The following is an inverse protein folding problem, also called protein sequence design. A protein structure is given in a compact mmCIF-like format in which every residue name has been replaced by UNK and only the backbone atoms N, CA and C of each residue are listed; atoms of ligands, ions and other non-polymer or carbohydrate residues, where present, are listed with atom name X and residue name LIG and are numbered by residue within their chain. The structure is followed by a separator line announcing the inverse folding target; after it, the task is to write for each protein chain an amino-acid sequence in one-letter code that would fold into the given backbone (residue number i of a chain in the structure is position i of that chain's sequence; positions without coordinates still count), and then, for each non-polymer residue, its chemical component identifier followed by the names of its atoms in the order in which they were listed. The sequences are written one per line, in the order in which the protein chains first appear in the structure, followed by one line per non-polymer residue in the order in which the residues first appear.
data_IF_881367343070
#
_entry.id   IF_881367343070
#
_cell.length_a   1.000
_cell.length_b   1.000
_cell.length_c   1.000
_cell.angle_alpha   90.00
_cell.angle_beta   90.00
_cell.angle_gamma   90.00
#
_symmetry.space_group_name_H-M   'P 1'
#
loop_
_entity.id
_entity.type
_entity.pdbx_description
1 polymer ?
#
# COMPACT_ATOMS: atom_id res chain seq x y z
N UNK A 1 15.69 30.75 -35.81
CA UNK A 1 16.20 29.33 -35.84
C UNK A 1 17.11 28.85 -34.47
N UNK A 2 17.76 29.70 -33.87
CA UNK A 2 18.76 29.75 -32.77
C UNK A 2 18.01 29.69 -31.69
N UNK A 3 16.75 30.46 -31.23
CA UNK A 3 16.17 30.17 -30.65
C UNK A 3 15.21 29.31 -30.32
N UNK A 4 14.82 28.50 -31.66
CA UNK A 4 13.83 27.82 -31.09
C UNK A 4 14.46 26.39 -30.58
N UNK A 5 15.61 25.89 -30.79
CA UNK A 5 16.35 24.53 -30.61
C UNK A 5 16.79 24.82 -29.15
N UNK A 6 16.84 26.18 -28.42
CA UNK A 6 17.01 26.18 -26.97
C UNK A 6 15.51 26.07 -26.04
N UNK A 7 14.33 26.34 -26.41
CA UNK A 7 13.33 26.03 -26.28
C UNK A 7 12.95 24.48 -26.10
N UNK A 8 13.51 23.65 -27.38
CA UNK A 8 13.48 22.02 -27.55
C UNK A 8 13.94 21.54 -26.15
N UNK A 9 15.26 22.00 -26.06
CA UNK A 9 15.96 21.83 -25.16
C UNK A 9 16.02 21.90 -23.34
N UNK A 10 14.94 23.01 -23.44
CA UNK A 10 14.55 23.07 -22.15
C UNK A 10 13.17 22.50 -21.98
N UNK A 11 12.48 22.34 -23.02
CA UNK A 11 11.60 21.45 -22.50
C UNK A 11 11.55 19.53 -22.58
N UNK A 12 13.25 19.31 -22.97
CA UNK A 12 13.69 17.71 -22.63
C UNK A 12 14.32 18.08 -21.25
N UNK A 13 14.53 18.94 -20.73
CA UNK A 13 15.71 19.40 -19.59
C UNK A 13 13.83 18.65 -18.97
N UNK A 14 12.98 19.26 -18.73
CA UNK A 14 11.64 18.99 -17.84
C UNK A 14 11.44 17.34 -17.55
N UNK A 15 11.16 16.55 -18.74
CA UNK A 15 11.41 15.02 -18.17
C UNK A 15 12.37 14.55 -17.61
N UNK A 16 13.35 15.11 -17.35
CA UNK A 16 14.82 14.65 -16.62
C UNK A 16 14.52 14.82 -14.72
N UNK A 17 13.40 15.83 -14.56
CA UNK A 17 12.95 15.87 -12.90
C UNK A 17 11.93 15.31 -12.46
N UNK A 18 11.19 14.44 -12.91
CA UNK A 18 10.54 13.81 -12.44
C UNK A 18 10.27 12.17 -11.86
N UNK A 19 11.63 12.96 -10.87
CA UNK A 19 11.67 11.28 -9.98
C UNK A 19 12.45 11.48 -8.57
N UNK A 20 11.20 12.25 -8.22
CA UNK A 20 10.73 11.99 -6.34
C UNK A 20 9.10 11.79 -5.97
N UNK A 21 8.86 10.98 -7.27
CA UNK A 21 7.29 10.20 -6.66
C UNK A 21 7.40 10.01 -5.38
N UNK A 22 6.92 10.74 -4.31
CA UNK A 22 6.51 10.72 -2.75
C UNK A 22 5.84 9.07 -3.01
N UNK A 23 6.02 8.03 -2.13
CA UNK A 23 5.29 6.68 -1.73
C UNK A 23 4.00 6.86 -1.82
N UNK A 24 2.81 6.31 -2.48
CA UNK A 24 2.07 6.58 -2.59
C UNK A 24 1.24 6.80 -0.82
N UNK A 25 1.96 5.52 -0.04
CA UNK A 25 1.72 6.37 1.78
C UNK A 25 2.56 7.49 2.17
N UNK A 26 3.48 8.33 1.37
CA UNK A 26 3.73 9.55 2.06
C UNK A 26 2.91 10.58 1.95
N UNK A 27 2.63 10.45 0.77
CA UNK A 27 1.64 11.73 -0.07
C UNK A 27 -0.28 11.56 0.85
N UNK A 28 -0.42 10.86 1.62
CA UNK A 28 -2.17 11.32 2.01
C UNK A 28 -1.49 10.91 4.04
N UNK A 29 -0.13 10.52 4.18
CA UNK A 29 0.20 10.67 5.47
C UNK A 29 -0.09 11.71 6.65
N UNK A 30 -0.04 12.86 5.44
CA UNK A 30 -0.21 14.13 6.29
C UNK A 30 -1.53 14.68 6.26
N UNK A 31 -2.22 13.71 5.49
CA UNK A 31 -3.33 14.56 5.43
C UNK A 31 -4.83 14.99 6.09
N UNK A 32 -4.97 15.76 6.22
CA UNK A 32 -6.31 16.26 8.08
C UNK A 32 -7.64 15.21 7.48
N UNK A 33 -7.60 13.85 8.01
CA UNK A 33 -8.42 13.38 8.25
C UNK A 33 -8.14 12.20 7.95
N UNK A 34 -6.99 11.76 7.55
CA UNK A 34 -6.23 10.11 7.43
C UNK A 34 -5.45 10.14 8.52
N UNK A 35 -5.82 8.61 9.03
CA UNK A 35 -4.38 8.22 9.69
C UNK A 35 -3.88 7.15 9.11
N UNK A 36 -2.38 7.66 9.44
CA UNK A 36 -1.50 6.81 9.29
C UNK A 36 -0.16 6.14 10.17
N UNK A 37 -0.21 4.94 10.28
CA UNK A 37 0.65 4.15 10.99
C UNK A 37 1.48 3.68 10.10
N UNK A 38 2.97 4.02 10.22
CA UNK A 38 3.75 2.53 9.91
C UNK A 38 5.13 2.19 11.02
N UNK A 39 4.80 0.96 10.34
CA UNK A 39 6.21 0.10 11.45
C UNK A 39 6.79 -0.17 10.94
N UNK A 40 8.01 -0.31 11.31
CA UNK A 40 9.36 -0.34 11.01
C UNK A 40 9.66 -1.33 10.95
N UNK A 41 10.57 -2.48 10.29
CA UNK A 41 11.10 -3.60 11.05
C UNK A 41 12.22 -3.87 12.38
N UNK A 42 12.83 -2.55 12.48
CA UNK A 42 13.23 -2.79 14.22
C UNK A 42 12.25 -2.67 15.16
N UNK A 43 10.99 -2.07 14.92
CA UNK A 43 9.76 -2.12 15.85
C UNK A 43 9.01 -3.27 15.75
N UNK A 44 8.75 -3.93 14.46
CA UNK A 44 8.51 -5.21 14.42
C UNK A 44 9.32 -6.55 14.98
N UNK A 45 10.55 -6.19 15.03
CA UNK A 45 11.60 -7.14 15.56
C UNK A 45 11.53 -7.03 17.40
N UNK A 46 11.08 -5.46 17.74
CA UNK A 46 11.33 -5.16 19.29
C UNK A 46 9.73 -6.16 19.86
N UNK A 47 8.98 -5.94 18.86
CA UNK A 47 7.25 -6.42 19.30
C UNK A 47 6.86 -7.85 19.06
N UNK A 48 7.36 -9.28 19.00
CA UNK A 48 6.75 -10.55 18.44
C UNK A 48 5.81 -10.91 18.83
N UNK A 49 5.36 -10.51 19.73
CA UNK A 49 3.73 -10.88 19.95
C UNK A 49 2.70 -10.02 19.57
N UNK A 50 2.88 -9.05 18.62
CA UNK A 50 1.97 -7.55 18.55
C UNK A 50 0.83 -8.11 17.76
N UNK A 51 -0.63 -8.21 18.45
CA UNK A 51 -1.74 -8.58 18.01
C UNK A 51 -2.32 -6.94 17.78
N UNK A 52 -2.97 -6.91 16.73
CA UNK A 52 -3.78 -5.57 16.04
C UNK A 52 -4.66 -6.02 15.38
N UNK A 53 -6.04 -5.63 15.76
CA UNK A 53 -7.29 -6.19 15.17
C UNK A 53 -7.37 -6.88 14.40
N UNK A 54 -6.94 -8.70 15.27
CA UNK A 54 -7.68 -9.47 14.31
C UNK A 54 -6.03 -10.26 13.46
N UNK A 55 -4.96 -8.88 13.37
CA UNK A 55 -3.91 -10.08 12.56
C UNK A 55 -2.69 -10.08 13.71
N UNK A 56 -2.25 -11.81 13.89
CA UNK A 56 -1.41 -12.27 14.26
C UNK A 56 -0.15 -12.22 13.76
N UNK A 57 0.59 -10.99 14.62
CA UNK A 57 1.75 -11.27 13.31
C UNK A 57 2.88 -11.93 13.88
N UNK A 58 3.49 -12.39 15.33
CA UNK A 58 4.01 -12.47 15.70
C UNK A 58 4.93 -13.48 15.50
N UNK A 59 4.72 -14.36 14.51
CA UNK A 59 5.11 -15.60 14.03
C UNK A 59 5.70 -15.12 12.89
N UNK A 60 5.37 -13.83 12.37
CA UNK A 60 5.99 -13.64 10.69
C UNK A 60 6.62 -12.08 10.97
N UNK A 61 6.96 -11.79 12.46
CA UNK A 61 7.28 -10.37 12.32
C UNK A 61 8.68 -10.56 11.73
N UNK A 62 9.68 -11.23 12.17
CA UNK A 62 11.30 -11.41 11.78
C UNK A 62 11.26 -11.44 10.41
N UNK A 63 10.39 -11.66 9.62
CA UNK A 63 10.36 -12.10 8.21
C UNK A 63 9.60 -10.85 7.50
N UNK A 64 8.81 -9.75 8.12
CA UNK A 64 8.60 -8.25 7.73
C UNK A 64 9.32 -7.22 7.35
N UNK A 65 9.82 -6.52 6.64
CA UNK A 65 10.42 -5.29 6.23
C UNK A 65 9.50 -3.93 6.86
N UNK A 66 8.73 -3.68 6.86
CA UNK A 66 7.18 -3.20 7.40
C UNK A 66 6.07 -3.27 6.93
N UNK A 67 5.18 -2.45 7.77
CA UNK A 67 4.07 -2.30 7.66
C UNK A 67 3.45 -0.49 7.57
N UNK A 68 2.18 -0.73 6.12
CA UNK A 68 1.82 0.58 6.51
C UNK A 68 0.46 0.53 6.29
N UNK A 69 -0.34 1.32 7.04
CA UNK A 69 -1.91 1.66 6.80
C UNK A 69 -2.16 2.86 7.00
N UNK A 70 -3.35 3.61 6.12
CA UNK A 70 -4.03 4.09 6.09
C UNK A 70 -5.31 3.68 6.48
N UNK A 71 -6.10 4.37 7.23
CA UNK A 71 -7.41 4.70 7.03
C UNK A 71 -8.56 6.25 6.80
N UNK A 72 -9.04 6.27 6.63
CA UNK A 72 -9.74 7.55 6.56
C UNK A 72 -11.41 6.85 5.94
N UNK A 73 -11.76 8.31 6.96
CA UNK A 73 -13.61 8.18 6.90
C UNK A 73 -14.00 9.75 6.11
N UNK A 74 -13.10 10.35 5.64
CA UNK A 74 -13.73 11.42 5.13
C UNK A 74 -14.04 11.05 3.62
N UNK A 75 -15.47 11.50 2.84
CA UNK A 75 -15.50 11.20 1.59
C UNK A 75 -14.80 11.84 0.75
N UNK A 76 -14.27 13.12 0.42
CA UNK A 76 -13.58 13.77 -0.37
C UNK A 76 -12.41 12.87 -0.68
N UNK A 77 -12.07 12.85 0.63
CA UNK A 77 -9.99 11.64 0.50
C UNK A 77 -10.43 10.92 0.13
N UNK A 78 -11.69 10.37 0.69
CA UNK A 78 -11.87 8.53 0.08
C UNK A 78 -11.76 8.48 -0.91
N UNK A 79 -12.82 9.27 -1.77
CA UNK A 79 -12.49 10.04 -3.58
C UNK A 79 -11.62 9.65 -4.08
N UNK A 80 -10.22 10.23 -3.41
CA UNK A 80 -9.12 10.60 -3.70
C UNK A 80 -8.33 9.17 -3.37
N UNK A 81 -8.36 8.67 -2.36
CA UNK A 81 -7.29 7.79 -2.25
C UNK A 81 -8.01 6.22 -3.07
N UNK A 82 -9.62 6.01 -3.60
CA UNK A 82 -9.91 5.03 -4.20
C UNK A 82 -9.19 5.45 -5.64
N UNK A 83 -9.18 6.86 -6.20
CA UNK A 83 -9.05 6.89 -7.90
C UNK A 83 -7.36 6.84 -7.62
N UNK A 84 -6.51 6.93 -6.66
CA UNK A 84 -4.64 6.80 -6.43
C UNK A 84 -4.54 5.83 -5.94
N UNK A 85 -5.50 4.49 -5.70
CA UNK A 85 -4.90 3.15 -5.42
C UNK A 85 -5.59 2.47 -6.59
N UNK A 86 -5.78 3.09 -7.74
CA UNK A 86 -6.34 2.02 -8.99
C UNK A 86 -5.11 1.61 -9.56
N UNK A 87 -4.21 1.85 -8.99
CA UNK A 87 -2.46 1.46 -10.04
C UNK A 87 -2.74 -0.07 -9.25
N UNK A 88 -3.11 -0.34 -7.78
CA UNK A 88 -2.78 -1.63 -7.40
C UNK A 88 -3.79 -2.70 -8.17
N UNK A 89 -3.65 -2.86 -9.09
CA UNK A 89 -5.08 -4.12 -10.23
C UNK A 89 -3.75 -5.07 -10.93
N UNK A 90 -4.25 -6.24 -11.26
CA UNK A 90 -3.71 -7.30 -12.13
C UNK A 90 -3.32 -6.65 -13.06
N UNK A 91 -3.28 -5.44 -13.69
CA UNK A 91 -2.42 -4.70 -14.67
C UNK A 91 -1.45 -4.21 -14.60
N UNK A 92 -0.85 -3.50 -13.21
CA UNK A 92 0.38 -3.71 -12.69
C UNK A 92 1.23 -4.42 -12.24
N UNK A 93 0.65 -5.99 -12.48
CA UNK A 93 1.57 -7.08 -11.57
C UNK A 93 0.88 -7.72 -10.36
N UNK A 94 0.13 -6.83 -10.05
CA UNK A 94 -1.03 -7.18 -8.61
C UNK A 94 -1.44 -8.77 -8.94
N UNK A 95 -1.00 -9.64 -8.32
CA UNK A 95 -2.38 -10.81 -8.28
C UNK A 95 -3.08 -10.73 -7.02
N UNK A 96 -4.45 -10.51 -7.59
CA UNK A 96 -5.48 -10.97 -6.55
C UNK A 96 -5.73 -12.43 -5.92
N UNK A 97 -5.48 -12.32 -4.53
CA UNK A 97 -5.57 -13.49 -4.20
C UNK A 97 -7.37 -14.18 -3.37
N UNK A 98 -7.79 -12.76 -3.18
CA UNK A 98 -8.14 -12.90 -2.59
C UNK A 98 -9.75 -11.86 -2.92
N UNK A 99 -10.79 -11.90 -2.67
CA UNK A 99 -12.23 -10.95 -2.77
C UNK A 99 -13.42 -11.30 -1.97
N UNK A 100 -13.69 -10.33 -1.02
CA UNK A 100 -15.04 -10.29 -0.55
C UNK A 100 -15.52 -9.25 -0.79
N UNK A 101 -16.95 -9.53 -1.67
CA UNK A 101 -18.03 -8.21 -1.23
C UNK A 101 -19.48 -8.53 -0.46
N UNK A 102 -20.25 -7.68 0.55
CA UNK A 102 -20.98 -7.98 0.94
C UNK A 102 -21.15 -6.83 1.55
N UNK A 103 -23.05 -6.76 1.20
CA UNK A 103 -23.86 -5.41 1.17
C UNK A 103 -22.99 -4.01 1.09
N UNK A 104 -22.39 -3.64 0.13
CA UNK A 104 -21.74 -2.52 -0.21
C UNK A 104 -20.44 -2.39 0.56
N UNK A 105 -19.64 -3.05 0.77
CA UNK A 105 -18.45 -3.37 1.57
C UNK A 105 -17.70 -4.78 0.19
N UNK A 106 -16.58 -4.16 -0.08
CA UNK A 106 -15.19 -4.63 -0.67
C UNK A 106 -14.19 -4.99 -0.27
N UNK A 107 -13.34 -6.33 0.37
CA UNK A 107 -12.30 -5.88 0.50
C UNK A 107 -11.79 -6.83 -0.32
N UNK A 108 -10.43 -6.17 -0.97
CA UNK A 108 -9.61 -7.25 -1.52
C UNK A 108 -8.05 -7.50 -1.07
N UNK A 109 -7.72 -8.64 -1.52
CA UNK A 109 -6.13 -8.99 -1.22
C UNK A 109 -5.37 -8.91 -2.95
N UNK A 110 -4.25 -8.33 -2.39
CA UNK A 110 -3.40 -8.28 -3.72
C UNK A 110 -1.95 -8.67 -2.84
N UNK A 111 -1.28 -9.76 -4.19
CA UNK A 111 0.03 -10.06 -3.86
C UNK A 111 0.93 -9.39 -5.04
N UNK A 112 1.99 -8.40 -4.65
CA UNK A 112 3.14 -8.51 -5.56
C UNK A 112 4.01 -8.79 -5.72
N UNK A 113 4.94 -9.19 -6.47
CA UNK A 113 6.03 -10.03 -6.34
C UNK A 113 7.36 -8.62 -6.81
N UNK A 114 8.22 -8.34 -6.26
CA UNK A 114 9.08 -7.23 -6.45
C UNK A 114 10.49 -8.38 -6.48
N UNK A 115 11.58 -6.91 -7.73
CA UNK A 115 12.63 -7.74 -7.98
C UNK A 115 13.16 -8.14 -7.13
N UNK A 116 13.36 -8.09 -5.88
CA UNK A 116 14.34 -9.04 -5.02
C UNK A 116 14.04 -10.12 -4.43
N UNK A 117 12.90 -10.68 -4.70
CA UNK A 117 12.49 -11.48 -4.34
C UNK A 117 11.48 -10.98 -2.73
N UNK A 118 11.27 -9.64 -2.40
CA UNK A 118 10.28 -9.03 -1.75
C UNK A 118 8.92 -9.35 -1.89
N UNK A 119 8.07 -9.82 -1.13
CA UNK A 119 6.61 -9.29 -1.61
C UNK A 119 5.90 -8.45 -0.89
N UNK A 120 5.16 -7.96 -1.79
CA UNK A 120 3.96 -7.32 -1.12
C UNK A 120 2.93 -7.63 -1.05
N UNK A 121 1.84 -7.10 0.05
CA UNK A 121 0.71 -7.92 0.14
C UNK A 121 0.01 -6.65 0.39
N UNK A 122 -1.27 -6.19 -0.01
CA UNK A 122 -1.83 -5.38 -0.25
C UNK A 122 -3.19 -5.78 0.08
N UNK A 123 -3.49 -5.23 1.06
CA UNK A 123 -5.52 -5.74 1.88
C UNK A 123 -5.99 -4.11 1.41
N UNK A 124 -7.44 -4.15 0.68
CA UNK A 124 -8.12 -2.96 0.72
C UNK A 124 -9.40 -3.31 0.78
N UNK A 125 -9.52 -2.46 2.24
CA UNK A 125 -11.19 -2.48 2.60
C UNK A 125 -11.72 -1.52 1.79
N UNK A 126 -13.13 -1.30 1.61
CA UNK A 126 -13.73 -0.49 0.72
C UNK A 126 -15.24 -0.06 1.32
N UNK A 127 -15.71 0.87 1.94
CA UNK A 127 -16.98 0.83 2.31
C UNK A 127 -17.39 1.95 1.40
N UNK A 128 -18.73 2.30 2.38
CA UNK A 128 -19.66 3.64 2.18
C UNK A 128 -19.05 4.72 2.56
N UNK A 129 -18.31 4.74 3.48
CA UNK A 129 -18.12 5.67 4.39
C UNK A 129 -15.92 5.70 5.47
N UNK A 130 -15.90 4.68 4.63
CA UNK A 130 -14.73 4.31 5.40
C UNK A 130 -13.65 3.99 3.91
N UNK A 131 -12.52 3.86 4.07
CA UNK A 131 -11.61 3.12 2.98
C UNK A 131 -10.15 2.95 4.21
N UNK A 132 -9.97 1.59 3.80
CA UNK A 132 -8.26 1.30 4.75
C UNK A 132 -7.81 0.52 3.29
N UNK A 133 -6.51 1.11 3.41
CA UNK A 133 -5.55 0.47 3.28
C UNK A 133 -4.31 -0.21 3.68
N UNK A 134 -4.05 -1.54 3.86
CA UNK A 134 -2.52 -1.77 4.38
C UNK A 134 -1.75 -2.58 3.32
N UNK A 135 -0.45 -1.76 3.60
CA UNK A 135 0.56 -2.75 2.79
C UNK A 135 1.51 -3.20 3.86
N UNK A 136 2.12 -4.73 3.00
CA UNK A 136 2.53 -5.62 4.03
C UNK A 136 3.85 -6.01 3.08
N UNK A 137 5.16 -5.44 3.29
CA UNK A 137 6.30 -5.92 2.85
C UNK A 137 6.96 -7.03 3.49
N UNK A 138 7.77 -7.76 2.80
CA UNK A 138 8.52 -8.53 3.15
C UNK A 138 9.04 -10.09 2.94
N UNK A 139 9.47 -10.79 3.64
CA UNK A 139 9.63 -12.27 2.41
C UNK A 139 9.33 -13.44 3.36
N UNK A 140 7.93 -13.08 3.09
CA UNK A 140 6.51 -14.32 3.37
C UNK A 140 6.54 -15.50 2.28
N UNK A 141 5.96 -16.67 3.11
CA UNK A 141 5.07 -17.18 1.93
C UNK A 141 3.58 -17.08 1.72
N UNK A 142 3.28 -17.77 1.01
CA UNK A 142 1.45 -17.53 1.00
C UNK A 142 0.78 -18.27 2.24
N UNK A 143 1.28 -19.38 2.73
CA UNK A 143 0.91 -20.23 3.69
C UNK A 143 1.02 -18.80 5.01
N UNK A 144 2.26 -18.26 5.12
CA UNK A 144 2.18 -17.75 6.35
C UNK A 144 1.25 -15.99 6.44
N UNK A 145 0.77 -15.84 5.40
CA UNK A 145 -0.02 -14.89 4.66
C UNK A 145 -1.31 -15.11 5.24
N UNK A 146 -1.74 -16.86 4.93
CA UNK A 146 -3.36 -17.36 5.22
C UNK A 146 -3.40 -16.86 6.33
N UNK A 147 -1.74 -17.44 7.47
CA UNK A 147 -2.15 -17.41 8.96
C UNK A 147 -2.57 -16.34 9.71
N UNK A 148 -1.58 -14.85 8.39
CA UNK A 148 -2.32 -13.55 9.37
C UNK A 148 -3.92 -12.90 9.16
N UNK A 149 -4.29 -13.70 7.71
CA UNK A 149 -5.73 -13.15 7.23
C UNK A 149 -6.49 -14.42 7.46
N UNK A 150 -6.68 -15.54 8.06
CA UNK A 150 -7.71 -16.57 8.81
C UNK A 150 -7.58 -15.95 10.36
N UNK A 151 -9.10 -15.99 10.43
CA UNK A 151 -8.94 -16.02 12.03
C UNK A 151 -10.22 -16.99 12.02
N UNK A 152 -10.32 -18.33 11.95
CA UNK A 152 -10.69 -19.25 13.09
C UNK A 152 -10.06 -19.81 14.61
#
# INVERSE_FOLDING_TARGET
MKRTYIITLLLSLCSLFTYAQDSFFDKFADMDGVTSVYISKAMLSLMPDMKTEGVNIGEVASKLDNIQILSCEKPDIIAKLKKETAFISPKNGYEELMRINDEGEKTIIYLKRNKNKEKEFVLMSQEKNEFTIIAITGNLTLQEIQGIINKE
#
